data_IF_511119808844
#
_entry.id   IF_511119808844
#
_cell.length_a   1.000
_cell.length_b   1.000
_cell.length_c   1.000
_cell.angle_alpha   90.00
_cell.angle_beta   90.00
_cell.angle_gamma   90.00
#
_symmetry.space_group_name_H-M   'P 1'
#
loop_
_entity.id
_entity.type
_entity.pdbx_description
1 polymer ?
#
# COMPACT_ATOMS: atom_id res chain seq x y z
N UNK A 1 19.05 -11.17 17.45
CA UNK A 1 17.55 -10.80 17.95
C UNK A 1 18.04 -9.50 18.55
N UNK A 2 16.51 -8.97 18.00
CA UNK A 2 16.30 -7.04 18.28
C UNK A 2 14.91 -6.73 18.84
N UNK A 3 14.53 -5.94 19.38
CA UNK A 3 13.09 -5.21 19.81
C UNK A 3 12.57 -4.37 18.54
N UNK A 4 11.93 -4.24 17.97
CA UNK A 4 11.40 -3.13 16.94
C UNK A 4 9.89 -3.02 17.60
N UNK A 5 9.75 -2.00 17.42
CA UNK A 5 8.78 -0.72 17.76
C UNK A 5 8.39 -0.62 16.38
N UNK A 6 7.16 -0.54 15.91
CA UNK A 6 6.06 -0.14 14.83
C UNK A 6 5.21 0.62 15.51
N UNK A 7 5.17 1.71 15.46
CA UNK A 7 4.14 2.83 15.11
C UNK A 7 3.21 3.12 14.20
N UNK A 8 1.67 2.96 14.26
CA UNK A 8 0.89 3.00 13.27
C UNK A 8 -0.32 3.81 13.74
N UNK A 9 -1.25 4.83 12.70
CA UNK A 9 -2.77 4.92 13.04
C UNK A 9 -3.52 3.98 11.69
N UNK A 10 -2.65 2.97 10.86
CA UNK A 10 -3.64 1.80 10.36
C UNK A 10 -3.56 0.65 10.65
N UNK A 11 -4.23 0.15 11.26
CA UNK A 11 -4.26 -1.47 11.71
C UNK A 11 -5.56 -1.65 11.28
N UNK A 12 -5.71 -3.20 12.21
CA UNK A 12 -6.95 -3.95 12.07
C UNK A 12 -7.96 -2.90 12.78
N UNK A 13 -9.40 -3.49 12.02
CA UNK A 13 -10.20 -4.31 11.25
C UNK A 13 -10.11 -3.57 9.92
N UNK A 14 -8.93 -2.44 9.63
CA UNK A 14 -9.11 -1.41 8.46
C UNK A 14 -8.34 -2.31 7.29
N UNK A 15 -8.99 -2.84 6.26
CA UNK A 15 -8.96 -3.58 5.09
C UNK A 15 -7.60 -2.28 3.91
N UNK A 16 -6.80 -2.44 3.75
CA UNK A 16 -5.86 -1.75 3.19
C UNK A 16 -4.44 -1.98 2.60
N UNK A 17 -3.73 -1.62 2.09
CA UNK A 17 -2.48 -1.73 1.75
C UNK A 17 -1.41 -1.48 2.69
N UNK A 18 -1.84 -0.69 3.62
CA UNK A 18 -0.47 -0.03 4.59
C UNK A 18 -0.92 -1.08 6.11
N UNK A 19 -2.18 -1.86 5.78
CA UNK A 19 -2.09 -2.31 7.44
C UNK A 19 -1.75 -3.65 6.59
N UNK A 20 -2.14 -4.38 5.71
CA UNK A 20 -1.30 -5.28 4.91
C UNK A 20 -0.04 -5.36 5.27
N UNK A 21 0.97 -4.47 4.48
CA UNK A 21 2.18 -4.31 5.00
C UNK A 21 2.87 -4.44 5.85
N UNK A 22 2.15 -3.78 6.83
CA UNK A 22 2.88 -3.78 8.42
C UNK A 22 2.39 -4.80 9.08
N UNK A 23 1.40 -5.56 9.26
CA UNK A 23 0.99 -7.34 9.66
C UNK A 23 1.74 -7.86 8.87
N UNK A 24 1.77 -8.19 7.97
CA UNK A 24 3.10 -9.27 6.86
C UNK A 24 3.98 -9.16 7.64
N UNK A 25 4.86 -7.81 7.43
CA UNK A 25 6.29 -7.14 8.32
C UNK A 25 6.57 -7.63 9.19
N UNK A 26 5.66 -7.69 10.25
CA UNK A 26 5.47 -7.37 11.75
C UNK A 26 5.95 -9.40 12.03
N UNK A 27 4.76 -10.46 11.26
CA UNK A 27 4.69 -11.27 10.93
C UNK A 27 5.65 -12.16 11.13
N UNK A 28 6.98 -11.64 9.39
CA UNK A 28 8.18 -12.15 9.15
C UNK A 28 9.46 -11.69 9.91
N UNK A 29 9.10 -10.39 10.30
CA UNK A 29 9.99 -10.29 11.77
C UNK A 29 9.81 -11.01 13.01
N UNK A 30 8.54 -11.36 13.45
CA UNK A 30 8.72 -12.44 14.47
C UNK A 30 9.36 -13.78 14.19
N UNK A 31 8.82 -14.69 12.51
CA UNK A 31 9.42 -15.49 12.32
C UNK A 31 11.11 -15.35 12.13
N UNK A 32 11.93 -14.52 11.79
CA UNK A 32 13.13 -14.28 11.77
C UNK A 32 13.25 -13.83 13.02
N UNK A 33 12.93 -14.42 14.28
CA UNK A 33 13.27 -14.21 15.55
C UNK A 33 13.49 -12.84 16.44
N UNK A 34 12.92 -11.78 15.95
CA UNK A 34 13.04 -10.38 16.48
C UNK A 34 11.42 -10.38 17.81
N UNK A 35 11.40 -9.39 18.59
CA UNK A 35 10.50 -9.24 19.93
C UNK A 35 9.93 -7.74 18.92
N UNK A 36 8.59 -8.14 18.21
CA UNK A 36 7.84 -6.87 17.40
C UNK A 36 6.58 -6.54 18.58
N UNK A 37 6.87 -5.43 18.46
CA UNK A 37 5.34 -4.31 19.40
C UNK A 37 5.12 -3.71 18.09
N UNK A 38 3.78 -3.74 17.86
CA UNK A 38 3.05 -2.75 17.24
C UNK A 38 1.81 -1.50 18.11
N UNK A 39 2.34 -0.62 18.29
CA UNK A 39 1.21 0.55 18.73
C UNK A 39 0.75 1.11 17.87
N UNK A 40 -0.61 0.24 18.44
CA UNK A 40 -1.91 0.70 16.93
C UNK A 40 -3.01 1.13 17.49
N UNK A 41 -3.94 1.55 16.76
CA UNK A 41 -5.31 2.32 16.85
C UNK A 41 -6.53 1.30 18.07
N UNK A 42 -6.74 0.27 18.44
CA UNK A 42 -7.14 -0.67 18.93
C UNK A 42 -7.11 -0.48 20.73
N UNK A 43 -5.62 -0.23 20.80
CA UNK A 43 -5.32 0.09 21.84
C UNK A 43 -5.37 1.11 22.56
N UNK A 44 -6.35 1.92 22.19
CA UNK A 44 -7.12 3.29 22.58
C UNK A 44 -8.42 3.87 22.04
N UNK A 45 -9.36 4.45 23.13
CA UNK A 45 -10.22 5.13 22.24
C UNK A 45 -9.88 5.82 20.77
N UNK A 46 -11.12 5.82 19.90
CA UNK A 46 -11.44 5.96 18.84
C UNK A 46 -12.44 6.53 18.59
N UNK A 47 -12.72 7.70 17.78
CA UNK A 47 -14.07 8.32 16.61
C UNK A 47 -13.70 8.12 15.53
N UNK A 48 -14.98 7.88 14.87
CA UNK A 48 -14.82 7.55 13.24
C UNK A 48 -14.82 8.60 12.57
N UNK A 49 -14.32 9.00 11.63
CA UNK A 49 -14.10 10.29 10.43
C UNK A 49 -15.25 10.36 9.90
N UNK A 50 -16.05 11.28 9.63
CA UNK A 50 -16.85 11.74 8.76
C UNK A 50 -16.73 11.50 7.50
N UNK A 51 -17.76 10.84 6.87
CA UNK A 51 -17.95 10.36 5.45
C UNK A 51 -17.62 8.99 5.30
N UNK A 52 -15.92 8.22 6.07
CA UNK A 52 -15.39 7.49 6.16
C UNK A 52 -15.68 6.54 7.53
N UNK A 53 -16.70 6.12 8.49
CA UNK A 53 -16.86 5.45 9.24
C UNK A 53 -16.19 4.01 9.73
N UNK A 54 -15.80 3.41 8.58
CA UNK A 54 -15.05 2.38 8.61
C UNK A 54 -13.28 2.82 8.85
N UNK A 55 -12.85 4.56 8.90
CA UNK A 55 -11.71 4.96 9.18
C UNK A 55 -11.92 5.90 10.43
N UNK A 56 -10.87 4.97 11.58
CA UNK A 56 -11.25 5.29 13.19
C UNK A 56 -10.03 6.29 13.37
N UNK A 57 -9.86 7.74 14.00
CA UNK A 57 -8.77 8.18 14.47
C UNK A 57 -9.20 8.25 15.79
N UNK A 58 -7.48 6.91 16.19
CA UNK A 58 -7.73 7.11 17.76
C UNK A 58 -7.25 8.46 18.44
N UNK A 59 -7.33 8.79 19.98
CA UNK A 59 -7.42 9.64 20.88
C UNK A 59 -6.46 8.54 21.75
N UNK A 60 -5.16 8.95 21.68
CA UNK A 60 -4.34 8.21 22.64
C UNK A 60 -3.92 9.23 23.77
N UNK A 61 -3.85 8.71 24.85
CA UNK A 61 -3.16 9.87 25.83
C UNK A 61 -1.50 9.61 25.83
N UNK A 62 -1.02 10.63 26.01
CA UNK A 62 0.51 10.77 25.59
C UNK A 62 1.23 9.99 26.66
N UNK A 63 0.61 9.88 27.92
CA UNK A 63 0.99 9.24 28.69
C UNK A 63 1.35 7.51 28.60
N UNK A 64 0.24 7.18 28.57
CA UNK A 64 0.08 5.75 27.63
C UNK A 64 0.82 5.38 26.63
N UNK A 65 0.91 5.84 25.49
CA UNK A 65 1.77 5.92 24.57
C UNK A 65 3.64 5.98 25.05
N UNK A 66 3.80 6.96 25.69
CA UNK A 66 4.87 6.93 26.26
C UNK A 66 5.60 5.92 27.31
N UNK A 67 4.59 5.38 28.20
CA UNK A 67 4.55 4.36 28.91
C UNK A 67 4.96 2.99 28.12
N UNK A 68 4.39 2.60 27.11
CA UNK A 68 4.24 1.34 26.32
C UNK A 68 5.31 1.03 25.79
N UNK A 69 6.37 2.56 25.17
CA UNK A 69 7.27 2.47 24.28
C UNK A 69 8.48 2.85 25.19
N UNK A 70 8.43 3.18 26.43
CA UNK A 70 8.92 3.14 27.54
C UNK A 70 9.65 1.37 27.78
N UNK A 71 8.39 0.56 28.28
CA UNK A 71 8.58 -0.27 29.02
C UNK A 71 8.59 -1.55 27.51
N UNK A 72 8.62 -1.36 26.49
CA UNK A 72 9.29 -1.99 25.12
C UNK A 72 10.60 -2.13 25.25
N UNK A 73 11.31 -0.93 25.68
CA UNK A 73 12.51 -0.82 25.42
C UNK A 73 13.50 -1.03 23.76
N UNK A 74 12.87 -0.74 22.71
CA UNK A 74 13.01 -1.15 21.51
C UNK A 74 14.42 -1.02 21.55
N UNK A 75 14.94 -1.52 20.38
CA UNK A 75 16.78 -1.40 19.64
C UNK A 75 16.34 -0.70 18.62
N UNK A 76 15.36 -0.31 17.70
CA UNK A 76 14.68 0.48 16.92
C UNK A 76 13.34 0.58 16.88
N UNK A 77 13.06 2.38 16.31
CA UNK A 77 11.33 2.49 16.35
C UNK A 77 11.17 3.08 14.77
N UNK A 78 9.90 2.60 14.13
CA UNK A 78 9.55 3.09 13.09
C UNK A 78 8.38 3.36 13.17
N UNK A 79 7.78 4.32 12.67
CA UNK A 79 6.99 5.12 12.72
C UNK A 79 5.92 5.42 11.12
N UNK A 80 5.04 4.10 10.98
CA UNK A 80 4.61 4.37 10.12
C UNK A 80 3.75 4.98 8.96
N UNK A 81 2.79 6.09 9.87
CA UNK A 81 1.65 6.91 9.98
C UNK A 81 2.11 8.03 10.15
N UNK A 82 1.56 9.30 9.67
CA UNK A 82 1.34 10.96 10.63
C UNK A 82 -0.10 11.01 11.16
N UNK A 83 -0.51 9.93 11.60
CA UNK A 83 -1.81 10.41 12.60
C UNK A 83 -1.07 10.21 14.09
N UNK A 84 -2.46 10.75 14.76
CA UNK A 84 -2.03 10.88 16.77
C UNK A 84 -0.65 9.70 17.21
N UNK A 85 -1.07 8.51 16.71
CA UNK A 85 0.07 7.82 17.56
C UNK A 85 1.29 8.03 17.19
N UNK A 86 1.54 8.48 15.40
CA UNK A 86 2.82 8.22 15.12
C UNK A 86 3.67 10.02 15.70
N UNK A 87 3.01 11.15 16.00
CA UNK A 87 2.90 12.12 16.22
C UNK A 87 3.53 11.90 17.31
N UNK A 88 2.48 11.21 18.47
CA UNK A 88 3.11 10.83 19.75
C UNK A 88 4.32 9.97 19.84
N UNK A 89 4.82 8.86 19.22
CA UNK A 89 6.02 8.06 19.56
C UNK A 89 6.79 9.26 19.21
N UNK A 90 6.85 9.88 17.59
CA UNK A 90 8.30 10.75 17.43
C UNK A 90 8.13 11.86 17.76
N UNK A 91 7.50 12.05 19.08
CA UNK A 91 7.69 13.32 19.90
C UNK A 91 8.69 12.88 20.93
N UNK A 92 7.96 11.02 21.39
CA UNK A 92 8.71 10.71 22.61
C UNK A 92 10.16 10.74 22.00
N UNK A 93 10.38 10.13 21.16
CA UNK A 93 11.79 10.10 20.39
C UNK A 93 12.93 11.31 20.17
N UNK A 94 11.92 11.91 19.44
CA UNK A 94 12.77 13.23 19.86
C UNK A 94 13.01 14.21 21.53
N UNK A 95 12.23 13.77 22.10
CA UNK A 95 12.39 14.29 24.06
C UNK A 95 14.06 13.45 24.39
N UNK A 96 13.50 12.18 23.72
CA UNK A 96 14.75 10.95 24.68
C UNK A 96 16.06 11.09 23.38
N UNK A 97 16.27 12.09 22.49
CA UNK A 97 17.57 11.79 21.14
C UNK A 97 17.53 11.11 20.74
N UNK A 98 16.36 9.96 20.58
CA UNK A 98 16.06 9.02 19.86
C UNK A 98 16.37 9.35 18.32
N UNK A 99 16.55 8.36 17.26
CA UNK A 99 17.01 8.24 16.20
C UNK A 99 15.86 7.39 15.86
N UNK A 100 14.92 7.29 15.15
CA UNK A 100 14.04 6.54 14.47
C UNK A 100 13.62 6.82 12.84
N UNK A 101 13.15 5.39 11.94
CA UNK A 101 13.01 5.59 10.88
C UNK A 101 11.44 5.94 10.43
N UNK A 102 11.16 6.31 9.38
CA UNK A 102 9.80 6.32 8.83
C UNK A 102 8.98 6.03 7.70
N UNK A 103 8.14 6.29 7.28
CA UNK A 103 7.52 5.65 6.28
C UNK A 103 6.85 6.14 5.12
N UNK A 104 6.45 6.63 3.59
CA UNK A 104 5.47 7.23 3.17
C UNK A 104 4.75 6.27 2.52
N UNK A 105 3.45 6.24 3.27
CA UNK A 105 2.28 5.22 2.17
C UNK A 105 1.28 5.54 1.52
N UNK A 106 0.59 6.81 2.09
CA UNK A 106 -0.25 7.60 1.39
C UNK A 106 0.07 8.61 0.97
N UNK A 107 -0.81 9.32 -0.32
CA UNK A 107 -0.78 10.74 -0.96
C UNK A 107 -1.74 11.34 -0.41
N UNK A 108 -1.81 11.49 0.90
CA UNK A 108 -2.08 12.42 1.85
C UNK A 108 -2.31 13.77 1.39
N UNK A 109 -1.60 14.58 0.59
CA UNK A 109 -1.91 16.06 -0.03
C UNK A 109 -2.80 15.62 -0.92
N UNK A 110 -2.58 14.79 -2.04
CA UNK A 110 -3.79 14.83 -3.09
C UNK A 110 -5.33 13.74 -2.75
N UNK A 111 -5.12 13.30 -1.87
CA UNK A 111 -6.24 12.79 -1.01
C UNK A 111 -7.33 13.94 -0.62
N UNK A 112 -6.55 14.68 0.82
CA UNK A 112 -7.59 15.89 1.13
C UNK A 112 -7.48 16.96 0.21
N UNK A 113 -7.08 17.29 -0.47
CA UNK A 113 -7.70 17.88 -1.79
C UNK A 113 -8.74 17.33 -2.65
N UNK A 114 -8.71 16.29 -2.84
CA UNK A 114 -9.76 15.57 -3.68
C UNK A 114 -11.00 15.64 -2.24
N UNK A 115 -11.19 15.16 -1.36
CA UNK A 115 -11.59 15.19 -0.57
C UNK A 115 -13.10 16.51 0.77
N UNK A 116 -11.58 17.51 1.08
CA UNK A 116 -11.99 18.59 1.73
C UNK A 116 -11.40 19.58 1.08
N UNK A 117 -10.81 19.93 0.20
CA UNK A 117 -10.17 20.48 -0.64
C UNK A 117 -9.26 21.29 -0.16
N UNK A 118 -8.79 20.60 1.17
CA UNK A 118 -7.45 21.14 1.60
C UNK A 118 -6.29 21.19 0.43
N UNK A 119 -5.05 22.45 1.14
CA UNK A 119 -4.68 22.93 0.46
C UNK A 119 -3.17 21.95 0.40
N UNK A 120 -2.84 21.56 -0.78
CA UNK A 120 -1.53 20.61 -0.79
C UNK A 120 -0.55 20.94 -0.23
N UNK A 121 -0.22 22.27 -0.52
CA UNK A 121 1.13 23.02 -0.15
C UNK A 121 1.54 22.82 1.49
N UNK A 122 0.15 22.82 2.53
CA UNK A 122 -0.18 23.34 3.50
C UNK A 122 0.35 21.78 4.22
N UNK A 123 -0.32 21.07 3.44
CA UNK A 123 0.17 19.16 3.89
C UNK A 123 1.47 18.31 3.12
N UNK A 124 1.44 19.13 2.19
CA UNK A 124 3.81 18.87 1.99
C UNK A 124 4.37 19.61 3.18
N UNK A 125 3.95 20.91 3.40
CA UNK A 125 4.80 21.02 4.59
C UNK A 125 5.11 20.86 5.92
N UNK A 126 3.55 19.71 6.72
CA UNK A 126 3.08 19.13 7.65
C UNK A 126 3.84 17.83 7.29
N UNK A 127 4.01 17.10 6.27
CA UNK A 127 4.42 16.06 5.89
C UNK A 127 6.24 16.14 6.13
N UNK A 128 6.77 17.28 5.25
CA UNK A 128 8.30 17.45 5.25
C UNK A 128 8.60 17.93 6.71
N UNK A 129 7.46 18.35 7.61
CA UNK A 129 8.02 18.81 9.02
C UNK A 129 7.89 17.48 9.82
N UNK A 130 7.34 16.45 9.65
CA UNK A 130 6.93 15.01 10.31
C UNK A 130 7.91 13.81 9.68
N UNK A 131 8.42 14.05 8.67
CA UNK A 131 9.52 13.18 8.18
C UNK A 131 10.95 13.80 8.27
N UNK A 132 10.97 14.80 8.63
CA UNK A 132 12.31 15.58 8.29
C UNK A 132 13.35 15.06 9.23
N UNK A 133 13.00 14.59 10.56
CA UNK A 133 13.68 13.87 11.65
C UNK A 133 14.20 12.46 11.57
N UNK A 134 13.40 11.98 10.23
CA UNK A 134 13.48 10.38 10.27
C UNK A 134 14.84 9.98 9.41
N UNK A 135 15.62 9.01 10.03
CA UNK A 135 16.89 8.41 9.77
C UNK A 135 16.83 6.97 9.16
N UNK A 136 15.86 5.98 8.11
CA UNK A 136 15.68 6.66 7.18
C UNK A 136 14.02 7.13 7.09
N UNK A 137 13.86 7.71 5.78
CA UNK A 137 12.15 7.85 5.47
C UNK A 137 12.23 6.31 4.47
N UNK A 138 11.26 5.67 4.75
CA UNK A 138 11.07 4.46 3.61
C UNK A 138 10.30 4.95 2.38
N UNK A 139 10.32 4.60 1.50
CA UNK A 139 9.26 4.68 -0.06
C UNK A 139 9.20 3.50 -0.62
N UNK A 140 8.07 3.06 -1.33
CA UNK A 140 7.76 1.97 -1.81
C UNK A 140 8.76 1.97 -3.60
N UNK A 141 8.38 3.02 -4.39
CA UNK A 141 9.07 3.27 -5.11
C UNK A 141 10.06 4.26 -5.89
N UNK A 142 10.59 3.89 -7.41
CA UNK A 142 11.93 5.17 -7.61
C UNK A 142 10.84 5.86 -7.71
N UNK A 143 10.12 6.33 -8.76
CA UNK A 143 8.90 7.33 -9.35
C UNK A 143 8.67 8.22 -7.86
N UNK A 144 8.37 7.70 -6.82
CA UNK A 144 7.75 8.09 -5.43
C UNK A 144 9.12 8.92 -5.00
N UNK A 145 10.33 8.16 -4.80
CA UNK A 145 11.82 8.63 -4.63
C UNK A 145 11.77 10.11 -4.84
N UNK A 146 12.08 9.79 -6.56
CA UNK A 146 12.12 10.85 -6.83
C UNK A 146 10.90 12.38 -6.82
N UNK A 147 10.24 12.01 -6.83
CA UNK A 147 9.20 13.13 -6.31
C UNK A 147 9.36 13.42 -5.18
N UNK A 148 9.19 12.89 -3.75
CA UNK A 148 9.28 13.56 -2.80
C UNK A 148 10.94 14.25 -2.35
N UNK A 149 11.84 13.56 -2.88
CA UNK A 149 12.72 14.85 -3.46
C UNK A 149 12.53 16.36 -4.18
N UNK A 150 11.95 16.02 -5.59
CA UNK A 150 11.38 17.40 -6.35
C UNK A 150 10.66 18.25 -5.51
N UNK A 151 9.93 17.48 -4.15
CA UNK A 151 8.91 18.37 -3.46
C UNK A 151 9.65 18.92 -2.44
N UNK A 152 11.08 18.49 -1.76
CA UNK A 152 12.05 19.10 -1.19
C UNK A 152 12.13 18.18 0.48
N UNK A 153 11.58 16.83 0.58
CA UNK A 153 11.82 16.39 1.72
C UNK A 153 13.50 15.97 2.17
N UNK A 154 14.04 16.34 2.84
CA UNK A 154 15.60 16.20 3.43
C UNK A 154 16.09 15.39 3.98
N UNK A 155 15.39 14.16 3.93
CA UNK A 155 15.24 12.63 5.17
C UNK A 155 15.98 11.68 3.69
N UNK A 156 16.94 10.86 4.55
CA UNK A 156 17.59 10.01 3.58
C UNK A 156 16.22 9.25 2.99
N UNK A 157 16.55 9.24 1.62
CA UNK A 157 14.90 8.32 1.42
C UNK A 157 15.84 6.62 1.30
N UNK A 158 15.01 5.59 1.45
CA UNK A 158 15.51 3.99 1.06
C UNK A 158 14.07 3.57 0.54
N UNK A 159 14.82 2.81 0.17
CA UNK A 159 13.35 1.51 -0.93
C UNK A 159 12.65 0.60 0.27
N UNK A 160 11.94 0.61 0.43
CA UNK A 160 10.88 -0.08 1.29
C UNK A 160 9.97 -1.71 -0.02
N UNK A 161 10.48 -1.85 -0.81
CA UNK A 161 9.60 -2.27 -1.40
C UNK A 161 7.97 -2.95 -0.78
N UNK A 162 6.93 -4.03 -1.66
CA UNK A 162 5.87 -4.85 -0.89
C UNK A 162 5.99 -5.86 -1.31
N UNK A 163 5.50 -6.91 -0.71
CA UNK A 163 5.75 -8.36 -0.74
C UNK A 163 4.28 -8.57 -1.59
N UNK A 164 4.26 -10.20 -2.19
CA UNK A 164 3.09 -10.93 -2.61
C UNK A 164 3.35 -12.52 -1.75
N UNK A 165 1.98 -12.96 -1.43
CA UNK A 165 2.41 -13.91 -0.92
C UNK A 165 1.79 -15.27 -1.96
N UNK A 166 3.06 -16.11 -2.49
CA UNK A 166 3.14 -16.42 -3.54
C UNK A 166 2.53 -18.03 -3.09
N UNK A 167 2.04 -18.63 -2.00
CA UNK A 167 0.91 -19.97 -2.17
C UNK A 167 -0.04 -19.28 -2.28
N UNK A 168 -1.08 -18.25 -2.44
CA UNK A 168 -1.93 -17.27 -2.69
C UNK A 168 -2.34 -17.31 -4.50
N UNK A 169 -0.86 -16.68 -4.55
CA UNK A 169 -1.09 -15.90 -6.06
C UNK A 169 -0.07 -16.66 -6.90
N UNK A 170 -0.15 -17.36 -7.73
CA UNK A 170 0.40 -17.54 -8.83
C UNK A 170 -0.10 -18.44 -10.12
N UNK A 171 0.00 -18.50 -11.41
CA UNK A 171 -0.88 -19.05 -12.14
C UNK A 171 -1.00 -20.36 -11.80
N UNK A 172 -2.19 -20.97 -12.06
CA UNK A 172 -3.36 -21.91 -12.43
C UNK A 172 -4.19 -22.28 -13.36
N UNK A 173 -4.16 -23.46 -13.75
CA UNK A 173 -4.81 -24.04 -14.25
C UNK A 173 -6.52 -23.13 -14.44
N UNK A 174 -6.94 -22.23 -15.68
CA UNK A 174 -8.11 -21.56 -15.82
C UNK A 174 -9.29 -22.20 -15.67
N UNK A 175 -10.18 -21.92 -14.37
CA UNK A 175 -11.40 -22.65 -14.69
C UNK A 175 -12.32 -22.75 -16.08
N UNK A 176 -12.50 -23.55 -16.60
CA UNK A 176 -13.25 -24.01 -17.66
C UNK A 176 -14.61 -22.99 -17.94
N UNK A 177 -14.33 -22.07 -18.67
CA UNK A 177 -15.43 -21.01 -19.51
C UNK A 177 -16.74 -20.36 -17.80
N UNK A 178 -16.69 -20.25 -16.71
CA UNK A 178 -17.19 -19.05 -16.33
C UNK A 178 -18.02 -17.97 -16.56
N UNK A 179 -17.30 -17.68 -17.53
CA UNK A 179 -17.46 -15.97 -18.01
C UNK A 179 -16.82 -15.59 -19.71
N UNK A 180 -17.70 -15.15 -20.71
CA UNK A 180 -16.85 -14.76 -22.06
C UNK A 180 -15.72 -14.03 -21.86
N UNK A 181 -14.91 -14.76 -22.96
CA UNK A 181 -13.57 -14.54 -22.25
C UNK A 181 -13.56 -12.77 -23.74
N UNK A 182 -12.41 -11.78 -23.42
CA UNK A 182 -11.61 -12.26 -22.24
C UNK A 182 -11.87 -11.52 -20.98
N UNK A 183 -11.51 -12.06 -19.48
CA UNK A 183 -11.93 -11.13 -18.76
C UNK A 183 -11.05 -10.53 -17.96
N UNK A 184 -11.48 -9.24 -18.18
CA UNK A 184 -10.37 -7.91 -17.17
C UNK A 184 -11.32 -7.95 -15.56
N UNK A 185 -10.53 -7.51 -15.25
CA UNK A 185 -10.69 -7.80 -13.72
C UNK A 185 -9.90 -6.39 -13.63
N UNK A 186 -10.73 -5.95 -11.99
CA UNK A 186 -10.43 -4.88 -11.53
C UNK A 186 -9.99 -5.63 -9.63
N UNK A 187 -9.61 -5.66 -9.00
CA UNK A 187 -9.36 -5.63 -7.45
C UNK A 187 -9.29 -4.48 -6.88
N UNK A 188 -9.87 -4.07 -5.68
CA UNK A 188 -9.81 -3.07 -4.85
C UNK A 188 -10.50 -2.17 -4.24
N UNK A 189 -10.42 -1.20 -3.71
CA UNK A 189 -11.28 -0.22 -3.12
C UNK A 189 -12.81 0.13 -3.67
N UNK A 190 -13.89 0.13 -4.10
CA UNK A 190 -14.81 0.10 -5.04
C UNK A 190 -15.56 1.77 -4.59
N UNK A 191 -14.83 2.72 -4.89
CA UNK A 191 -14.63 4.37 -4.53
C UNK A 191 -13.85 5.37 -5.55
N UNK A 192 -14.59 6.58 -6.15
CA UNK A 192 -14.32 7.33 -6.99
C UNK A 192 -13.20 7.70 -6.63
N UNK A 193 -12.42 7.81 -6.12
CA UNK A 193 -10.90 8.08 -5.75
C UNK A 193 -9.75 7.19 -6.64
N UNK A 194 -10.60 6.05 -6.85
CA UNK A 194 -9.82 4.93 -7.82
C UNK A 194 -10.03 4.56 -8.99
N UNK A 195 -10.30 5.78 -9.57
CA UNK A 195 -11.08 6.17 -11.16
C UNK A 195 -11.68 4.65 -11.56
N UNK A 196 -12.36 4.05 -10.91
CA UNK A 196 -13.20 2.66 -11.22
C UNK A 196 -14.27 2.91 -12.83
N UNK A 197 -14.45 3.78 -12.64
CA UNK A 197 -15.70 3.96 -13.67
C UNK A 197 -14.74 4.15 -15.04
N UNK A 198 -13.87 4.82 -15.01
CA UNK A 198 -13.02 4.31 -16.02
C UNK A 198 -12.83 3.26 -16.63
N UNK A 199 -12.83 2.34 -15.60
CA UNK A 199 -12.82 1.11 -16.14
C UNK A 199 -14.05 0.18 -16.59
N UNK A 200 -15.06 0.44 -15.67
CA UNK A 200 -16.46 -0.10 -16.02
C UNK A 200 -16.98 0.92 -17.18
N UNK A 201 -16.91 1.83 -18.00
CA UNK A 201 -16.99 2.23 -19.12
C UNK A 201 -16.19 1.42 -20.56
N UNK A 202 -15.16 0.87 -20.33
CA UNK A 202 -14.28 0.47 -21.12
C UNK A 202 -15.13 -0.43 -22.59
N UNK A 203 -14.83 -0.09 -23.43
CA UNK A 203 -15.73 -1.35 -24.48
C UNK A 203 -14.79 -2.74 -24.37
N UNK A 204 -15.55 -3.44 -24.25
CA UNK A 204 -15.00 -5.29 -24.24
C UNK A 204 -15.87 -5.69 -24.63
N UNK A 205 -15.64 -6.70 -25.83
CA UNK A 205 -16.40 -7.89 -26.23
C UNK A 205 -16.93 -9.07 -24.95
N UNK A 206 -15.76 -9.42 -24.18
CA UNK A 206 -15.66 -10.34 -22.83
C UNK A 206 -16.32 -9.31 -21.55
N UNK A 207 -15.88 -10.27 -20.27
CA UNK A 207 -16.56 -9.82 -19.25
C UNK A 207 -15.72 -8.93 -18.58
N UNK A 208 -16.08 -8.37 -18.04
CA UNK A 208 -15.69 -7.21 -16.45
C UNK A 208 -15.98 -7.90 -15.33
N UNK A 209 -15.07 -8.12 -14.57
CA UNK A 209 -14.90 -8.95 -13.05
C UNK A 209 -14.20 -7.47 -12.37
N UNK A 210 -15.20 -7.56 -11.14
CA UNK A 210 -15.19 -6.22 -10.01
C UNK A 210 -14.54 -7.34 -8.33
N UNK A 211 -13.48 -7.20 -8.03
CA UNK A 211 -13.76 -7.58 -6.39
C UNK A 211 -13.28 -6.29 -5.76
N UNK A 212 -13.83 -7.13 -4.51
CA UNK A 212 -13.73 -5.56 -3.41
C UNK A 212 -14.86 -5.03 -2.98
N UNK A 213 -15.03 -4.04 -1.78
CA UNK A 213 -15.88 -3.42 -1.42
C UNK A 213 -15.72 -1.92 -1.40
N UNK A 214 -16.65 -1.28 -1.00
CA UNK A 214 -16.47 0.49 -0.77
C UNK A 214 -17.49 1.30 -1.15
N UNK A 215 -18.20 2.29 -0.58
CA UNK A 215 -18.84 3.47 -0.63
C UNK A 215 -19.99 3.46 -2.05
N UNK A 216 -19.10 3.33 -3.40
CA UNK A 216 -19.41 3.80 -4.53
C UNK A 216 -19.92 2.25 -5.31
N UNK A 217 -19.77 0.67 -4.22
CA UNK A 217 -20.36 -0.13 -5.26
C UNK A 217 -21.91 -0.68 -5.31
N UNK A 218 -22.59 0.32 -3.98
CA UNK A 218 -24.21 -0.08 -4.64
C UNK A 218 -24.81 0.96 -5.72
N UNK A 219 -24.37 2.15 -5.61
CA UNK A 219 -24.42 2.99 -6.84
C UNK A 219 -24.21 2.40 -8.50
N UNK A 220 -22.83 1.77 -8.69
CA UNK A 220 -21.83 1.73 -9.46
C UNK A 220 -22.75 -0.27 -9.84
N UNK A 221 -22.78 -0.83 -9.22
CA UNK A 221 -23.90 -2.17 -9.50
C UNK A 221 -24.46 -1.89 -10.26
N UNK A 222 -25.63 -0.92 -10.01
CA UNK A 222 -27.15 -0.23 -10.36
C UNK A 222 -26.42 -0.11 -11.70
N UNK A 223 -25.80 1.19 -11.79
CA UNK A 223 -25.31 1.66 -13.29
C UNK A 223 -24.74 0.64 -14.05
N UNK A 224 -24.37 -0.04 -13.52
CA UNK A 224 -23.43 -1.55 -14.52
C UNK A 224 -23.55 -2.83 -14.51
N UNK A 225 -24.97 -2.86 -14.53
CA UNK A 225 -25.54 -4.11 -14.18
C UNK A 225 -25.11 -5.70 -15.40
N UNK A 226 -24.27 -5.31 -16.22
CA UNK A 226 -23.40 -6.33 -17.47
C UNK A 226 -22.09 -6.58 -16.77
N UNK A 227 -21.53 -5.50 -15.78
CA UNK A 227 -20.51 -5.93 -14.53
C UNK A 227 -20.54 -7.16 -13.67
N UNK A 228 -19.57 -7.77 -13.30
CA UNK A 228 -19.72 -8.99 -12.15
C UNK A 228 -19.23 -8.41 -11.36
N UNK A 229 -20.05 -8.04 -10.22
CA UNK A 229 -19.36 -7.58 -8.81
C UNK A 229 -19.35 -8.91 -7.64
N UNK A 230 -18.31 -9.78 -7.70
CA UNK A 230 -18.10 -10.55 -6.55
C UNK A 230 -17.68 -10.32 -4.92
N UNK A 231 -17.58 -9.02 -5.17
CA UNK A 231 -17.47 -8.52 -3.28
C UNK A 231 -16.19 -8.67 -2.96
N UNK A 232 -16.49 -8.26 -1.75
CA UNK A 232 -14.97 -8.91 -0.93
C UNK A 232 -14.16 -10.27 -1.22
N UNK A 233 -13.31 -10.61 -1.51
CA UNK A 233 -12.57 -11.65 -1.70
C UNK A 233 -11.43 -11.18 -1.10
N UNK A 234 -10.45 -12.76 -0.40
CA UNK A 234 -9.31 -13.07 0.37
C UNK A 234 -8.69 -14.03 0.29
N UNK A 235 -7.41 -14.33 0.36
CA UNK A 235 -7.11 -15.28 0.02
C UNK A 235 -6.91 -16.33 -0.65
N UNK A 236 -7.15 -17.41 -0.74
CA UNK A 236 -7.34 -18.61 -2.33
C UNK A 236 -8.71 -18.29 -2.80
N UNK A 237 -9.97 -17.86 -2.45
CA UNK A 237 -10.78 -17.01 -3.16
C UNK A 237 -10.44 -16.31 -4.00
N UNK A 238 -9.79 -15.37 -3.54
CA UNK A 238 -8.96 -13.65 -4.23
C UNK A 238 -7.84 -14.39 -5.25
N UNK A 239 -7.34 -15.67 -5.04
CA UNK A 239 -6.13 -16.09 -6.46
C UNK A 239 -6.84 -16.89 -6.78
N UNK A 240 -7.63 -17.35 -6.87
CA UNK A 240 -8.60 -17.96 -7.98
C UNK A 240 -9.20 -17.03 -9.02
N UNK A 241 -9.35 -16.01 -8.53
CA UNK A 241 -10.33 -14.84 -9.30
C UNK A 241 -9.07 -14.31 -10.35
N UNK A 242 -7.92 -14.38 -9.47
CA UNK A 242 -7.39 -13.68 -10.71
C UNK A 242 -6.18 -14.12 -11.58
N UNK A 243 -6.64 -15.88 -11.06
CA UNK A 243 -6.05 -17.01 -12.08
C UNK A 243 -7.03 -17.24 -13.28
N UNK A 244 -8.01 -16.97 -12.80
CA UNK A 244 -8.87 -17.09 -14.10
C UNK A 244 -9.71 -15.83 -14.61
N UNK A 245 -8.96 -14.76 -14.95
CA UNK A 245 -8.72 -13.61 -15.65
C UNK A 245 -7.42 -13.73 -16.40
N UNK A 246 -7.67 -12.83 -17.83
CA UNK A 246 -6.88 -12.27 -18.93
C UNK A 246 -5.61 -11.18 -18.88
N UNK A 247 -6.51 -10.56 -18.23
CA UNK A 247 -6.44 -8.94 -18.26
C UNK A 247 -6.55 -8.30 -16.78
N UNK A 248 -5.46 -7.77 -16.23
CA UNK A 248 -5.28 -6.91 -15.01
C UNK A 248 -5.66 -5.65 -15.07
N UNK A 249 -6.54 -4.67 -14.79
CA UNK A 249 -7.16 -3.21 -15.06
C UNK A 249 -7.33 -2.35 -13.73
N UNK A 250 -5.54 -1.34 -13.63
CA UNK A 250 -5.70 -0.57 -12.73
C UNK A 250 -6.20 0.70 -12.94
N UNK A 251 -7.14 1.19 -12.81
CA UNK A 251 -7.23 2.22 -13.03
C UNK A 251 -7.08 3.89 -12.38
N UNK A 252 -6.26 3.22 -10.74
CA UNK A 252 -6.08 4.31 -9.90
C UNK A 252 -4.46 5.14 -10.25
N UNK A 253 -4.64 6.05 -9.84
CA UNK A 253 -3.51 7.45 -10.00
C UNK A 253 -2.89 7.99 -9.07
N UNK A 254 -3.97 7.26 -7.81
CA UNK A 254 -3.71 7.89 -6.36
C UNK A 254 -2.88 6.96 -5.40
N UNK A 255 -2.15 5.87 -5.80
CA UNK A 255 -1.83 4.77 -5.28
C UNK A 255 -0.64 4.85 -5.12
N UNK A 256 0.57 4.67 -4.23
CA UNK A 256 2.10 5.10 -3.92
C UNK A 256 2.70 4.05 -4.44
N UNK A 257 2.00 2.40 -4.69
CA UNK A 257 2.84 1.37 -5.36
C UNK A 257 1.69 0.49 -5.95
N UNK A 258 0.52 -0.17 -4.95
CA UNK A 258 -0.44 -0.57 -6.19
C UNK A 258 -0.31 -2.06 -5.74
N UNK A 259 -0.39 -2.97 -4.31
CA UNK A 259 0.19 -4.32 -3.88
C UNK A 259 -0.73 -5.24 -5.24
N UNK A 260 -1.85 -4.46 -5.75
CA UNK A 260 -3.32 -5.83 -6.72
C UNK A 260 -2.17 -5.98 -8.31
N UNK A 261 -1.41 -5.24 -7.97
CA UNK A 261 -0.38 -4.91 -9.47
C UNK A 261 0.33 -5.69 -9.33
N UNK A 262 0.99 -6.46 -7.85
CA UNK A 262 1.79 -7.37 -8.07
C UNK A 262 1.18 -8.69 -8.03
N UNK A 263 0.00 -8.61 -6.77
CA UNK A 263 -0.60 -9.67 -6.84
C UNK A 263 -0.83 -10.33 -8.60
N UNK A 264 -1.39 -9.48 -9.30
CA UNK A 264 -1.68 -9.77 -10.47
C UNK A 264 -0.17 -10.44 -11.91
N UNK A 265 0.89 -9.86 -11.90
CA UNK A 265 2.13 -10.32 -12.34
C UNK A 265 2.16 -11.36 -12.04
N UNK A 266 2.34 -12.13 -10.28
CA UNK A 266 2.18 -13.20 -9.80
C UNK A 266 1.00 -14.35 -10.00
N UNK A 267 0.40 -14.13 -10.18
CA UNK A 267 -0.95 -15.01 -10.74
C UNK A 267 -0.65 -15.23 -12.33
N UNK A 268 0.25 -14.40 -13.37
CA UNK A 268 0.36 -14.22 -14.51
C UNK A 268 -0.20 -13.11 -14.98
N UNK A 269 -1.02 -12.64 -14.61
CA UNK A 269 -1.81 -11.77 -15.65
C UNK A 269 -0.99 -10.18 -15.82
N UNK A 270 -0.86 -10.04 -17.22
CA UNK A 270 -0.53 -8.68 -18.13
C UNK A 270 -1.33 -7.55 -17.11
N UNK A 271 -1.04 -6.52 -17.27
CA UNK A 271 -1.50 -5.18 -16.18
C UNK A 271 -1.86 -4.16 -17.40
N UNK A 272 -2.34 -3.24 -17.06
CA UNK A 272 -3.25 -2.41 -18.18
C UNK A 272 -3.50 -1.27 -16.98
N UNK A 273 -2.95 -0.27 -17.10
CA UNK A 273 -2.47 1.20 -16.28
C UNK A 273 -2.98 2.51 -16.86
N UNK A 274 -2.53 3.45 -15.97
CA UNK A 274 -2.81 4.71 -16.20
C UNK A 274 -1.00 4.30 -15.50
N UNK A 275 -0.36 5.59 -16.46
CA UNK A 275 1.32 6.15 -15.88
C UNK A 275 1.34 6.59 -14.43
N UNK A 276 0.95 6.53 -13.50
CA UNK A 276 0.75 6.95 -12.58
C UNK A 276 2.02 5.87 -11.49
N UNK A 277 2.12 6.69 -10.40
CA UNK A 277 3.16 6.28 -9.73
C UNK A 277 2.96 4.74 -8.79
N UNK A 278 3.87 4.34 -9.05
CA UNK A 278 3.82 2.68 -8.66
C UNK A 278 3.53 1.75 -10.13
N UNK A 279 2.81 1.57 -11.07
CA UNK A 279 2.65 1.27 -12.34
C UNK A 279 4.04 1.42 -13.59
N UNK A 280 4.17 2.75 -13.09
CA UNK A 280 5.53 2.71 -14.24
C UNK A 280 6.65 2.14 -13.73
N UNK A 281 6.88 1.93 -11.93
CA UNK A 281 7.76 1.14 -11.75
C UNK A 281 8.01 -0.06 -11.96
N UNK A 282 6.71 -0.68 -11.34
CA UNK A 282 6.56 -2.28 -11.84
C UNK A 282 5.85 -2.79 -13.35
N UNK A 283 5.65 -1.68 -14.11
CA UNK A 283 4.99 -2.28 -15.59
C UNK A 283 6.72 -1.87 -16.38
N UNK A 284 7.43 -1.99 -16.33
CA UNK A 284 9.10 -1.86 -16.92
C UNK A 284 9.13 -2.54 -18.56
N UNK A 285 8.42 -2.98 -19.15
CA UNK A 285 8.48 -3.45 -20.47
C UNK A 285 7.00 -4.37 -21.09
N UNK A 286 6.96 -4.14 -22.15
CA UNK A 286 5.63 -4.99 -22.72
C UNK A 286 4.41 -6.15 -22.37
N UNK A 287 6.03 -6.92 -22.37
CA UNK A 287 5.12 -8.53 -21.73
C UNK A 287 5.00 -8.13 -20.13
N UNK A 288 5.50 -7.23 -19.58
CA UNK A 288 4.04 -7.47 -17.99
C UNK A 288 2.80 -6.40 -18.37
N UNK A 289 2.78 -5.47 -19.30
CA UNK A 289 1.81 -4.81 -19.52
C UNK A 289 1.75 -3.71 -20.61
N UNK A 290 0.82 -2.23 -20.38
CA UNK A 290 0.94 -1.58 -21.25
C UNK A 290 0.59 -0.43 -20.01
N UNK A 291 1.09 0.68 -19.94
CA UNK A 291 0.73 1.90 -19.12
C UNK A 291 0.48 3.52 -20.75
N UNK A 292 -0.57 3.61 -20.68
CA UNK A 292 -1.41 4.84 -21.88
C UNK A 292 -2.25 5.82 -20.35
N UNK A 293 -2.18 6.69 -21.08
CA UNK A 293 -3.23 8.10 -20.65
C UNK A 293 -4.67 7.73 -21.35
N UNK A 294 -4.87 7.29 -22.02
CA UNK A 294 -6.08 6.30 -22.19
C UNK A 294 -5.96 4.93 -22.13
N UNK A 295 -6.92 4.91 -21.38
CA UNK A 295 -7.18 3.34 -20.34
C UNK A 295 -7.20 2.08 -21.52
N UNK A 296 -8.24 2.82 -22.34
CA UNK A 296 -8.65 1.75 -23.57
C UNK A 296 -7.34 1.25 -24.26
N UNK A 297 -6.28 2.35 -24.78
CA UNK A 297 -4.90 1.70 -25.41
C UNK A 297 -4.44 0.89 -24.59
N UNK A 298 -4.31 1.18 -23.38
CA UNK A 298 -3.35 0.76 -22.78
C UNK A 298 -4.08 -0.86 -22.29
N UNK A 299 -4.96 -1.49 -22.69
CA UNK A 299 -5.66 -2.72 -22.50
C UNK A 299 -5.53 -3.63 -23.52
N UNK A 300 -5.70 -2.76 -24.62
CA UNK A 300 -5.63 -3.24 -26.12
C UNK A 300 -4.29 -3.75 -26.53
N UNK A 301 -3.20 -2.88 -26.33
CA UNK A 301 -1.99 -3.20 -25.82
C UNK A 301 -1.33 -4.16 -24.95
N UNK A 302 -1.72 -4.09 -24.10
CA UNK A 302 -1.74 -5.42 -22.68
C UNK A 302 -2.02 -6.69 -23.08
N UNK A 303 -2.60 -6.76 -24.19
CA UNK A 303 -4.42 -7.74 -24.58
C UNK A 303 -2.84 -8.13 -25.97
N UNK A 304 -2.45 -8.06 -26.88
CA UNK A 304 -1.61 -7.94 -27.35
C UNK A 304 -0.25 -8.41 -27.32
N UNK A 305 1.15 -8.06 -26.56
CA UNK A 305 1.64 -7.99 -25.83
C UNK A 305 2.48 -8.65 -24.96
N UNK A 306 0.68 -8.81 -23.87
CA UNK A 306 1.49 -9.43 -22.53
C UNK A 306 1.64 -10.88 -22.80
N UNK A 307 2.62 -11.38 -21.39
CA UNK A 307 3.51 -12.35 -21.68
C UNK A 307 2.70 -13.12 -20.21
N UNK A 308 2.10 -14.39 -20.13
CA UNK A 308 1.42 -15.02 -18.48
C UNK A 308 3.18 -15.12 -17.90
N UNK A 309 3.65 -15.66 -18.61
CA UNK A 309 5.39 -16.37 -18.29
C UNK A 309 6.02 -14.94 -17.63
N UNK A 310 6.48 -14.38 -17.99
CA UNK A 310 7.40 -12.99 -17.99
C UNK A 310 6.29 -12.75 -16.88
N UNK A 311 5.42 -12.33 -16.56
CA UNK A 311 4.27 -11.73 -15.72
C UNK A 311 4.58 -12.45 -13.94
N UNK A 312 4.67 -13.56 -14.31
CA UNK A 312 4.53 -14.49 -13.15
C UNK A 312 5.99 -15.19 -12.74
N UNK A 313 7.00 -14.53 -13.40
CA UNK A 313 8.65 -14.87 -13.15
C UNK A 313 9.09 -13.19 -12.75
N UNK A 314 8.54 -12.23 -13.03
CA UNK A 314 8.09 -10.47 -12.76
C UNK A 314 7.62 -10.71 -11.00
N UNK A 315 6.48 -11.03 -11.21
CA UNK A 315 5.84 -11.25 -9.64
C UNK A 315 6.26 -12.03 -8.28
N UNK A 316 6.65 -12.92 -9.24
CA UNK A 316 7.88 -13.83 -8.04
C UNK A 316 9.19 -13.51 -7.12
N UNK A 317 9.55 -12.44 -7.77
CA UNK A 317 10.43 -11.25 -7.26
C UNK A 317 10.08 -10.67 -6.05
N UNK A 318 8.75 -10.58 -6.15
CA UNK A 318 8.13 -9.25 -4.71
C UNK A 318 7.66 -10.18 -3.75
N UNK A 319 8.82 -11.03 -3.09
CA UNK A 319 8.60 -11.73 -1.82
C UNK A 319 8.34 -10.45 -0.23
N UNK A 320 7.20 -11.54 0.45
CA UNK A 320 7.70 -11.42 2.03
C UNK A 320 8.98 -11.08 2.52
N UNK A 321 9.73 -11.91 2.30
CA UNK A 321 11.09 -12.08 3.29
C UNK A 321 12.04 -11.30 2.07
N UNK A 322 11.85 -11.00 0.87
CA UNK A 322 12.86 -9.57 0.69
C UNK A 322 12.50 -8.31 1.08
N UNK A 323 11.07 -8.05 1.02
CA UNK A 323 10.36 -6.94 1.71
C UNK A 323 11.06 -6.78 3.16
N UNK A 324 10.69 -7.88 3.79
CA UNK A 324 11.02 -7.36 5.41
C UNK A 324 12.82 -7.30 5.26
N UNK A 325 13.31 -7.96 4.64
CA UNK A 325 14.81 -7.90 4.94
C UNK A 325 15.33 -6.53 4.16
N UNK A 326 14.42 -5.88 3.34
CA UNK A 326 15.05 -4.11 3.12
C UNK A 326 14.41 -3.65 4.35
N UNK A 327 13.31 -3.76 4.55
CA UNK A 327 12.96 -3.19 5.98
C UNK A 327 13.87 -2.94 7.49
N UNK A 328 14.42 -4.25 7.32
CA UNK A 328 15.77 -4.61 8.64
C UNK A 328 16.72 -3.90 8.05
N UNK A 329 16.77 -3.81 7.05
CA UNK A 329 18.48 -2.80 6.64
C UNK A 329 18.53 -1.47 6.38
N UNK A 330 16.64 -1.11 6.30
CA UNK A 330 16.53 0.25 6.88
C UNK A 330 16.26 0.81 8.10
N UNK A 331 15.92 0.29 8.94
CA UNK A 331 15.84 0.13 10.55
C UNK A 331 17.32 0.48 11.16
N UNK A 332 16.93 1.75 12.03
CA UNK A 332 18.30 2.54 12.81
C UNK A 332 18.45 1.94 14.23
N UNK A 333 19.12 1.93 14.92
CA UNK A 333 19.18 1.82 16.48
C UNK A 333 18.63 2.95 16.67
N UNK A 334 18.01 2.66 18.12
CA UNK A 334 17.84 4.02 18.90
C UNK A 334 19.11 4.44 19.90
N UNK A 335 20.04 5.32 19.24
CA UNK A 335 21.10 6.35 19.67
C UNK A 335 20.34 7.18 20.84
N UNK A 336 20.68 7.37 21.84
CA UNK A 336 20.90 8.18 23.06
C UNK A 336 21.98 9.01 22.89
N UNK A 337 22.20 10.48 22.13
CA UNK A 337 23.50 10.90 22.08
C UNK A 337 23.43 11.30 23.29
N UNK A 338 24.94 10.03 23.06
CA UNK A 338 26.06 11.08 24.29
C UNK A 338 26.14 12.00 24.58
N UNK A 339 25.77 12.74 25.25
CA UNK A 339 25.79 14.04 25.75
C UNK A 339 27.81 14.50 25.90
N UNK A 340 28.27 15.23 24.93
CA UNK A 340 29.48 14.85 25.48
C UNK A 340 29.57 15.60 27.13
N UNK A 341 30.72 14.53 27.76
CA UNK A 341 31.10 15.28 29.36
C UNK A 341 31.72 16.12 28.77
N UNK A 342 31.81 17.29 29.10
CA UNK A 342 32.50 19.04 29.13
C UNK A 342 33.08 18.41 30.69
#
# INVERSE_FOLDING_TARGET
MARILIATDAWHPQINGVVRTLDMTARMLRRLGHTVEVVEPSLYPAVPVPFYPEIRISLPRPGRVYDRVRRFRPDSVHISTEGPIGLLVRRYCRLRGWRFSTSYHTRFPEYLWRLARFPEGLTYWFLRWFHGHSCPLMVATPSLENELKSRGFRAPLRRWSRGVDLSVFHPRTKPLDTYPRPVLLYVGRISHEKNIEDFLRLPTAGTKVVVGDGPARAELTRKYPKVVFLGYRQGQELGEVYSAADLFVFPSKTDTFGIVVIEALASGLPVAAYPATGPIDTITHEKLGALDDDLGRAVEQAQRTGDPAACAAEGQTYTWENCTQQFLRNLVPVSVRSTPHG
#
